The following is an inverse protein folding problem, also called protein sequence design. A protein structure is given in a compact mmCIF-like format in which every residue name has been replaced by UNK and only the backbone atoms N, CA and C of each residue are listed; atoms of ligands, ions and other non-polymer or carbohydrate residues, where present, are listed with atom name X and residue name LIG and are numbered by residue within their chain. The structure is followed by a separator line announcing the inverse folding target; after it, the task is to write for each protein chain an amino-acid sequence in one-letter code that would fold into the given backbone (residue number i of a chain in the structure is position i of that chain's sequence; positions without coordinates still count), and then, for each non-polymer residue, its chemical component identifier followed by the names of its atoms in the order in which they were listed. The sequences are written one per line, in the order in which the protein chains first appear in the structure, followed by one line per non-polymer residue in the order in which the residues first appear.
data_IF_813909242132
#
_entry.id   IF_813909242132
#
_cell.length_a   1.000
_cell.length_b   1.000
_cell.length_c   1.000
_cell.angle_alpha   90.00
_cell.angle_beta   90.00
_cell.angle_gamma   90.00
#
_symmetry.space_group_name_H-M   'P 1'
#
loop_
_entity.id
_entity.type
_entity.pdbx_description
1 polymer ?
#
# COMPACT_ATOMS: atom_id res chain seq x y z
N UNK A 1 5.94 -30.97 -30.20
CA UNK A 1 5.17 -29.42 -30.47
C UNK A 1 4.19 -29.40 -28.97
N UNK A 2 3.54 -30.20 -28.46
CA UNK A 2 2.58 -29.36 -27.31
C UNK A 2 3.56 -29.50 -25.55
N UNK A 3 4.71 -30.11 -25.71
CA UNK A 3 5.42 -29.55 -24.40
C UNK A 3 6.08 -28.56 -24.50
N UNK A 4 6.41 -27.60 -25.94
CA UNK A 4 6.85 -26.48 -26.39
C UNK A 4 5.56 -25.37 -25.96
N UNK A 5 4.10 -25.84 -26.25
CA UNK A 5 3.27 -24.71 -26.03
C UNK A 5 2.80 -24.83 -24.52
N UNK A 6 3.07 -25.84 -23.63
CA UNK A 6 3.15 -26.28 -22.17
C UNK A 6 3.87 -25.08 -21.38
N UNK A 7 4.87 -25.10 -22.29
CA UNK A 7 6.40 -24.59 -21.82
C UNK A 7 6.10 -22.62 -21.44
N UNK A 8 5.52 -22.70 -23.02
CA UNK A 8 5.14 -20.97 -23.19
C UNK A 8 3.94 -20.42 -22.50
N UNK A 9 2.83 -21.29 -22.30
CA UNK A 9 1.43 -21.18 -21.47
C UNK A 9 2.04 -20.78 -19.68
N UNK A 10 2.80 -21.80 -19.65
CA UNK A 10 3.76 -21.43 -18.07
C UNK A 10 4.59 -20.87 -17.77
N UNK A 11 5.24 -19.93 -18.94
CA UNK A 11 5.90 -18.77 -18.45
C UNK A 11 4.97 -17.40 -18.69
N UNK A 12 3.73 -17.50 -19.69
CA UNK A 12 2.52 -16.49 -19.64
C UNK A 12 2.07 -16.37 -18.64
N UNK A 13 1.68 -17.43 -17.72
CA UNK A 13 0.93 -17.26 -16.60
C UNK A 13 1.66 -17.31 -15.56
N UNK A 14 3.21 -17.28 -15.45
CA UNK A 14 4.00 -16.78 -14.71
C UNK A 14 4.12 -14.86 -14.48
N UNK A 15 4.30 -14.32 -15.88
CA UNK A 15 4.43 -13.24 -16.29
C UNK A 15 2.81 -12.74 -15.95
N UNK A 16 1.70 -13.06 -16.11
CA UNK A 16 0.55 -12.49 -15.17
C UNK A 16 0.23 -12.80 -14.07
N UNK A 17 1.06 -13.57 -13.16
CA UNK A 17 0.92 -13.54 -11.72
C UNK A 17 1.78 -12.51 -10.89
N UNK A 18 3.03 -12.16 -12.18
CA UNK A 18 4.00 -11.00 -11.10
C UNK A 18 2.82 -9.53 -11.64
N UNK A 19 2.61 -9.48 -12.97
CA UNK A 19 1.78 -8.21 -13.35
C UNK A 19 0.61 -8.19 -12.26
N UNK A 20 0.32 -8.87 -11.88
CA UNK A 20 -1.04 -8.56 -11.12
C UNK A 20 -0.39 -8.62 -9.38
N UNK A 21 1.05 -8.87 -8.97
CA UNK A 21 1.38 -8.19 -7.86
C UNK A 21 2.35 -7.17 -7.79
N UNK A 22 2.42 -6.21 -8.96
CA UNK A 22 3.14 -5.03 -9.14
C UNK A 22 1.70 -4.37 -8.95
N UNK A 23 0.80 -4.85 -9.29
CA UNK A 23 -0.77 -3.64 -9.38
C UNK A 23 -1.01 -3.48 -7.81
N UNK A 24 -1.05 -4.37 -6.95
CA UNK A 24 -1.53 -4.23 -5.60
C UNK A 24 -0.45 -3.14 -5.00
N UNK A 25 0.80 -3.46 -5.01
CA UNK A 25 1.92 -2.59 -4.75
C UNK A 25 1.70 -0.69 -4.56
N UNK A 26 1.65 -0.60 -6.37
CA UNK A 26 1.21 0.23 -6.68
C UNK A 26 -0.45 0.73 -6.41
N UNK A 27 -1.00 -0.01 -6.20
CA UNK A 27 -2.73 0.76 -5.80
C UNK A 27 -2.32 1.20 -4.77
N UNK A 28 -1.78 0.24 -3.39
CA UNK A 28 -1.27 0.90 -2.30
C UNK A 28 -0.70 1.96 -1.60
N UNK A 29 0.61 2.65 -2.63
CA UNK A 29 1.09 3.56 -2.88
C UNK A 29 0.57 4.63 -2.73
N UNK A 30 -0.31 4.34 -4.25
CA UNK A 30 -1.40 5.52 -4.74
C UNK A 30 -2.53 5.96 -3.55
N UNK A 31 -2.92 4.71 -2.63
CA UNK A 31 -3.92 5.32 -1.97
C UNK A 31 -2.66 5.72 -0.82
N UNK A 32 -1.93 5.62 -0.59
CA UNK A 32 -1.13 6.00 0.62
C UNK A 32 -0.95 7.48 -0.07
N UNK A 33 -0.59 8.21 -0.89
CA UNK A 33 -0.22 9.09 -1.73
C UNK A 33 -1.26 10.28 -1.42
N UNK A 34 -3.07 9.96 -1.89
CA UNK A 34 -3.56 10.09 -1.58
C UNK A 34 -4.14 11.31 -0.49
N UNK A 35 -3.57 10.30 0.72
CA UNK A 35 -3.57 10.99 2.28
C UNK A 35 -2.48 11.42 2.92
N UNK A 36 -1.69 11.66 1.81
CA UNK A 36 -0.04 12.60 2.29
C UNK A 36 0.61 11.76 3.44
N UNK A 37 0.23 10.26 3.29
CA UNK A 37 1.09 9.19 4.02
C UNK A 37 2.24 8.68 3.52
N UNK A 38 2.45 8.91 2.08
CA UNK A 38 3.36 9.17 1.25
C UNK A 38 3.46 10.24 0.68
N UNK A 39 4.58 10.40 0.13
CA UNK A 39 5.32 11.33 -0.92
C UNK A 39 6.42 11.30 -2.35
N UNK A 40 5.85 11.34 -3.29
CA UNK A 40 6.22 11.28 -4.67
C UNK A 40 7.70 12.16 -4.43
N UNK A 41 8.72 11.48 -4.75
CA UNK A 41 10.04 12.54 -4.67
C UNK A 41 10.79 11.51 -5.67
N UNK A 42 10.89 12.87 -7.62
CA UNK A 42 11.71 11.90 -8.10
C UNK A 42 11.07 11.16 -8.98
N UNK A 43 9.91 10.44 -8.48
CA UNK A 43 8.97 9.21 -9.09
C UNK A 43 8.92 8.36 -8.44
N UNK A 44 9.80 8.72 -7.18
CA UNK A 44 9.91 7.31 -6.01
C UNK A 44 8.90 8.01 -4.87
N UNK A 45 8.12 6.49 -4.38
CA UNK A 45 7.36 6.98 -3.08
C UNK A 45 8.43 6.84 -2.03
N UNK A 46 8.25 8.12 -1.17
CA UNK A 46 9.28 8.36 0.44
C UNK A 46 8.15 8.39 1.44
N UNK A 47 8.46 7.96 2.63
CA UNK A 47 7.64 7.47 3.55
C UNK A 47 7.17 9.62 4.02
N UNK A 48 6.40 9.39 4.57
CA UNK A 48 6.14 10.95 5.39
C UNK A 48 7.39 10.94 6.93
N UNK A 49 6.70 11.83 7.20
CA UNK A 49 7.54 11.76 8.97
C UNK A 49 6.55 11.18 9.61
N UNK A 50 7.01 10.56 10.74
CA UNK A 50 6.07 9.58 11.41
C UNK A 50 5.46 10.23 12.17
N UNK A 51 5.95 11.71 13.04
CA UNK A 51 5.32 12.65 13.35
C UNK A 51 4.04 13.36 12.44
N UNK A 52 4.13 13.68 11.28
CA UNK A 52 3.24 13.61 10.40
C UNK A 52 1.76 12.76 10.05
N UNK A 53 2.46 11.53 10.34
CA UNK A 53 1.94 10.02 10.12
C UNK A 53 1.06 10.63 11.76
N UNK A 54 1.67 10.38 12.64
CA UNK A 54 0.73 10.21 14.03
C UNK A 54 -0.32 11.70 13.71
N UNK A 55 -0.13 12.67 13.55
CA UNK A 55 -0.84 13.50 13.60
C UNK A 55 -1.98 13.10 12.78
N UNK A 56 -2.19 13.12 11.48
CA UNK A 56 -2.79 12.33 10.83
C UNK A 56 -4.10 11.24 11.28
N UNK A 57 -3.75 10.10 11.90
CA UNK A 57 -4.15 9.40 12.92
C UNK A 57 -4.71 9.67 13.90
N UNK A 58 -4.12 10.87 14.77
CA UNK A 58 -4.74 11.80 15.61
C UNK A 58 -6.36 12.25 15.42
N UNK A 59 -5.78 13.49 14.00
CA UNK A 59 -7.19 14.01 13.64
C UNK A 59 -7.96 12.78 13.46
N UNK A 60 -7.89 11.70 12.87
CA UNK A 60 -9.48 11.19 12.09
C UNK A 60 -9.44 10.69 13.09
N UNK A 61 -8.97 10.39 14.41
CA UNK A 61 -9.42 9.74 15.63
C UNK A 61 -10.66 10.25 16.54
N UNK A 62 -10.28 12.08 16.24
CA UNK A 62 -10.73 12.85 16.86
C UNK A 62 -12.14 13.69 16.03
N UNK A 63 -11.81 13.45 14.62
CA UNK A 63 -12.59 13.93 13.70
C UNK A 63 -13.89 12.73 12.74
N UNK A 64 -13.34 12.08 13.34
CA UNK A 64 -13.93 10.11 12.32
C UNK A 64 -13.07 10.84 10.99
N UNK A 65 -12.80 9.19 10.60
CA UNK A 65 -12.54 8.81 9.24
C UNK A 65 -12.91 9.22 8.03
N UNK A 66 -12.24 10.04 7.53
CA UNK A 66 -12.93 10.84 6.22
C UNK A 66 -13.71 9.46 4.63
N UNK A 67 -14.86 10.12 4.72
CA UNK A 67 -15.80 9.37 4.20
C UNK A 67 -15.57 8.88 3.20
N UNK A 68 -14.36 9.25 2.09
CA UNK A 68 -14.03 8.63 1.19
C UNK A 68 -12.36 7.29 1.87
N UNK A 69 -12.27 7.57 2.93
CA UNK A 69 -11.02 6.64 3.79
C UNK A 69 -11.55 5.23 3.28
N UNK A 70 -13.14 4.86 4.03
CA UNK A 70 -13.92 3.87 3.56
C UNK A 70 -13.70 2.93 1.88
N UNK A 71 -13.14 3.74 1.27
CA UNK A 71 -12.86 3.19 -0.19
C UNK A 71 -11.41 3.10 -0.62
N UNK A 72 -10.83 3.36 1.01
CA UNK A 72 -9.14 2.95 0.60
C UNK A 72 -8.93 1.96 1.48
N UNK A 73 -9.02 1.11 1.32
CA UNK A 73 -8.83 -0.31 2.06
C UNK A 73 -7.43 -0.53 2.64
N UNK A 74 -6.13 -0.31 1.88
CA UNK A 74 -4.53 0.08 2.31
C UNK A 74 -4.32 0.73 3.52
N UNK A 75 -5.76 2.01 3.01
CA UNK A 75 -5.19 3.07 3.66
C UNK A 75 -5.50 3.03 5.20
N UNK A 76 -7.05 2.20 5.19
CA UNK A 76 -7.82 1.68 6.61
C UNK A 76 -6.86 0.67 7.42
N UNK A 77 -6.35 -0.34 6.53
CA UNK A 77 -5.87 -1.03 7.76
C UNK A 77 -4.53 -0.82 8.03
N UNK A 78 -3.49 0.40 7.60
CA UNK A 78 -2.18 0.36 7.73
C UNK A 78 -3.02 1.62 8.74
N UNK A 79 -4.09 2.27 9.18
CA UNK A 79 -4.41 3.29 10.23
C UNK A 79 -4.77 2.09 10.92
N UNK A 80 -5.40 0.87 11.08
CA UNK A 80 -5.95 0.28 12.19
C UNK A 80 -4.60 -0.37 13.28
N UNK A 81 -3.72 -0.48 12.17
CA UNK A 81 -2.35 -1.26 12.78
C UNK A 81 -1.69 0.23 13.99
N UNK A 82 -2.00 1.35 13.02
CA UNK A 82 -1.14 2.34 13.83
C UNK A 82 -2.03 2.97 15.39
N UNK A 83 -3.24 2.97 15.22
CA UNK A 83 -4.64 3.55 16.19
C UNK A 83 -4.46 2.15 17.37
N UNK A 84 -4.10 0.34 16.68
CA UNK A 84 -3.47 -0.14 17.77
C UNK A 84 -2.55 -0.16 18.39
N UNK A 85 -1.29 0.01 18.01
CA UNK A 85 -0.32 0.13 18.68
C UNK A 85 -0.35 1.50 19.46
N UNK A 86 -0.94 2.94 19.23
CA UNK A 86 -0.66 3.92 19.41
C UNK A 86 0.75 4.53 18.90
N UNK A 87 1.54 3.58 17.66
CA UNK A 87 2.98 4.56 17.30
C UNK A 87 3.02 4.00 15.99
N UNK A 88 3.98 4.48 15.29
CA UNK A 88 4.04 3.76 14.13
C UNK A 88 5.00 3.15 14.06
N UNK A 89 4.67 1.44 14.12
CA UNK A 89 5.21 0.22 14.24
C UNK A 89 6.04 0.05 12.30
N UNK A 90 5.43 0.50 11.50
CA UNK A 90 5.54 0.54 10.13
C UNK A 90 5.90 1.23 9.37
N UNK A 91 6.47 1.68 8.21
CA UNK A 91 6.63 2.68 7.08
C UNK A 91 5.52 2.66 6.26
N UNK A 92 4.71 3.61 5.69
CA UNK A 92 3.85 3.22 4.85
C UNK A 92 4.26 2.98 3.33
N UNK A 93 5.47 3.04 3.29
CA UNK A 93 6.01 2.15 2.02
C UNK A 93 6.37 0.91 1.84
N UNK A 94 7.12 0.34 3.26
CA UNK A 94 7.51 -0.33 4.07
C UNK A 94 6.08 -1.35 4.17
N UNK A 95 4.82 -1.27 4.77
CA UNK A 95 3.78 -1.53 4.62
C UNK A 95 3.11 -1.51 3.08
N UNK A 96 3.22 -1.13 2.30
CA UNK A 96 3.49 -1.45 1.17
C UNK A 96 3.60 -2.37 0.28
N UNK A 97 5.54 -2.92 0.64
CA UNK A 97 5.88 -3.31 0.20
C UNK A 97 5.40 -4.63 1.35
N UNK A 98 4.79 -4.75 1.76
CA UNK A 98 4.63 -5.95 3.12
C UNK A 98 3.11 -6.30 2.80
N UNK A 99 2.59 -5.53 2.03
CA UNK A 99 1.49 -6.45 1.40
C UNK A 99 1.35 -7.48 0.63
N UNK A 100 2.78 -8.12 0.19
CA UNK A 100 2.94 -9.09 -0.16
C UNK A 100 3.43 -10.27 0.63
N UNK A 101 3.55 -10.39 2.03
CA UNK A 101 3.91 -11.63 2.78
C UNK A 101 2.53 -12.57 2.75
#
# INVERSE_FOLDING_TARGET
MVKYINYILSIFLVLIFIGCIYADVEECLGQMNSVNLTVLRDGNPQNENDSNIMNIVREWKSNGKPTRIEKLPYVKDYIDIIHKEGKVIIRPVQFCLNVKQ
#
